data_IF_045355128686
#
_entry.id   IF_045355128686
#
_cell.length_a   1.000
_cell.length_b   1.000
_cell.length_c   1.000
_cell.angle_alpha   90.00
_cell.angle_beta   90.00
_cell.angle_gamma   90.00
#
_symmetry.space_group_name_H-M   'P 1'
#
loop_
_entity.id
_entity.type
_entity.pdbx_description
1 polymer ?
#
# COMPACT_ATOMS: atom_id res chain seq x y z
N UNK A 1 -35.38 9.91 -9.71
CA UNK A 1 -35.65 9.70 -7.93
C UNK A 1 -36.49 8.40 -7.73
N UNK A 2 -36.35 8.16 -6.15
CA UNK A 2 -35.97 6.74 -5.62
C UNK A 2 -34.79 5.82 -6.38
N UNK A 3 -34.16 5.27 -5.51
CA UNK A 3 -33.91 4.76 -4.33
C UNK A 3 -32.16 4.92 -3.51
N UNK A 4 -32.29 5.39 -2.97
CA UNK A 4 -30.76 5.22 -2.10
C UNK A 4 -31.41 5.35 -0.63
N UNK A 5 -31.97 4.00 -0.17
CA UNK A 5 -31.96 3.33 1.15
C UNK A 5 -31.06 2.20 1.56
N UNK A 6 -30.41 2.17 1.55
CA UNK A 6 -28.82 0.93 2.02
C UNK A 6 -28.20 1.56 2.84
N UNK A 7 -27.94 3.03 2.76
CA UNK A 7 -26.83 3.36 4.09
C UNK A 7 -27.34 3.53 5.42
N UNK A 8 -28.90 3.10 5.59
CA UNK A 8 -29.41 3.54 6.96
C UNK A 8 -29.35 2.41 7.81
N UNK A 9 -29.12 0.91 7.62
CA UNK A 9 -29.32 0.29 8.23
C UNK A 9 -27.52 -0.39 8.99
N UNK A 10 -26.43 0.14 8.86
CA UNK A 10 -25.27 -0.09 9.80
C UNK A 10 -25.26 1.04 11.19
N UNK A 11 -26.26 1.67 11.15
CA UNK A 11 -25.96 2.34 12.37
C UNK A 11 -26.32 2.43 13.49
N UNK A 12 -26.80 0.95 13.89
CA UNK A 12 -26.96 0.92 15.17
C UNK A 12 -26.76 -0.87 15.25
N UNK A 13 -25.17 -1.14 15.77
CA UNK A 13 -25.34 -2.23 16.27
C UNK A 13 -24.60 -1.88 17.48
N UNK A 14 -23.93 -1.72 18.90
CA UNK A 14 -23.99 -1.27 19.98
C UNK A 14 -22.34 -2.58 19.74
N UNK A 15 -21.06 -2.16 20.80
CA UNK A 15 -19.86 -2.74 21.08
C UNK A 15 -19.83 -3.78 20.52
N UNK A 16 -18.69 -3.98 19.91
CA UNK A 16 -16.90 -4.43 20.73
C UNK A 16 -15.85 -3.35 20.54
N UNK A 17 -15.24 -2.58 20.38
CA UNK A 17 -14.27 -1.87 20.86
C UNK A 17 -13.61 -2.42 21.76
N UNK A 18 -12.69 -3.63 21.70
CA UNK A 18 -11.59 -4.33 22.93
C UNK A 18 -10.89 -3.52 23.79
N UNK A 19 -11.74 -3.42 24.73
CA UNK A 19 -11.20 -2.36 25.94
C UNK A 19 -9.64 -3.27 26.20
N UNK A 20 -8.82 -1.95 25.93
CA UNK A 20 -7.15 -2.67 26.40
C UNK A 20 -7.08 -3.42 27.58
N UNK A 21 -6.92 -4.23 27.36
CA UNK A 21 -6.12 -4.93 28.73
C UNK A 21 -5.57 -3.81 29.38
N UNK A 22 -5.42 -4.08 31.07
CA UNK A 22 -4.61 -3.03 32.20
C UNK A 22 -2.96 -3.12 31.42
N UNK A 23 -2.58 -3.66 31.51
CA UNK A 23 -1.21 -3.97 30.35
C UNK A 23 -0.69 -3.27 29.51
N UNK A 24 -1.84 -3.75 28.84
CA UNK A 24 -1.40 -2.85 27.41
C UNK A 24 -2.02 -1.37 27.07
N UNK A 25 -2.96 -0.74 28.20
CA UNK A 25 -3.15 0.43 28.47
C UNK A 25 -1.87 0.87 29.25
N UNK A 26 -1.45 0.42 30.38
CA UNK A 26 -0.50 0.87 31.11
C UNK A 26 0.81 0.99 29.85
N UNK A 27 1.15 0.11 29.13
CA UNK A 27 2.29 0.11 28.41
C UNK A 27 2.23 1.36 26.84
N UNK A 28 1.10 1.50 26.92
CA UNK A 28 0.27 3.06 25.52
C UNK A 28 0.86 3.89 26.10
N UNK A 29 0.25 3.64 27.54
CA UNK A 29 0.12 5.01 28.43
C UNK A 29 1.91 5.48 28.89
N UNK A 30 2.53 3.89 29.08
CA UNK A 30 4.26 4.29 29.49
C UNK A 30 4.80 5.05 28.23
N UNK A 31 4.43 4.25 26.90
CA UNK A 31 5.52 4.90 25.72
C UNK A 31 4.86 6.54 25.23
N UNK A 32 3.35 6.82 25.43
CA UNK A 32 3.28 8.42 25.49
C UNK A 32 3.96 9.07 26.20
N UNK A 33 4.30 8.83 27.55
CA UNK A 33 4.85 9.33 28.78
C UNK A 33 6.26 9.80 28.30
N UNK A 34 6.52 9.17 27.33
CA UNK A 34 8.20 10.17 27.02
C UNK A 34 7.77 10.97 26.13
N UNK A 35 6.64 11.10 25.42
CA UNK A 35 6.27 12.06 24.60
C UNK A 35 5.69 13.13 25.48
N UNK A 36 4.87 12.90 26.72
CA UNK A 36 4.30 14.26 27.46
C UNK A 36 5.09 14.73 28.19
N UNK A 37 6.64 14.83 28.14
CA UNK A 37 7.10 15.18 29.37
C UNK A 37 7.34 16.78 28.88
N UNK A 38 7.12 18.26 29.74
CA UNK A 38 7.39 19.11 29.11
C UNK A 38 8.40 19.63 29.48
N UNK A 39 9.12 20.03 28.04
CA UNK A 39 10.93 20.75 28.65
C UNK A 39 11.43 19.88 28.15
N UNK A 40 12.32 19.95 26.69
CA UNK A 40 13.39 19.87 26.03
C UNK A 40 13.36 20.13 25.10
N UNK A 41 13.61 21.62 24.46
CA UNK A 41 13.83 21.50 22.49
C UNK A 41 15.16 21.38 22.60
N UNK A 42 15.28 20.39 22.04
CA UNK A 42 16.71 20.37 21.56
C UNK A 42 16.88 20.83 19.78
N UNK A 43 17.15 21.82 19.77
CA UNK A 43 17.72 22.70 18.25
C UNK A 43 18.76 21.60 17.72
N UNK A 44 18.75 20.70 16.61
CA UNK A 44 19.15 20.66 15.54
C UNK A 44 19.22 21.55 14.12
N UNK A 45 19.88 21.94 13.86
CA UNK A 45 19.95 23.04 12.94
C UNK A 45 19.75 22.12 11.48
N UNK A 46 18.04 22.37 10.88
CA UNK A 46 17.76 21.45 9.93
C UNK A 46 16.21 20.78 10.44
N UNK A 47 16.09 20.25 11.82
CA UNK A 47 14.80 19.50 12.53
C UNK A 47 13.74 20.58 12.82
N UNK A 48 14.06 21.69 12.48
CA UNK A 48 12.65 22.51 12.72
C UNK A 48 11.43 22.71 11.94
N UNK A 49 11.27 21.98 10.57
CA UNK A 49 10.30 22.17 9.95
C UNK A 49 9.42 21.26 9.98
N UNK A 50 9.87 19.90 10.22
CA UNK A 50 9.13 18.98 10.42
C UNK A 50 9.07 18.19 11.57
N UNK A 51 9.44 18.75 13.21
CA UNK A 51 9.41 18.21 13.80
C UNK A 51 8.06 18.63 14.84
N UNK A 52 7.17 17.62 15.46
CA UNK A 52 5.95 17.71 15.66
C UNK A 52 6.06 18.06 17.29
N UNK A 53 4.93 19.33 17.33
CA UNK A 53 4.75 19.86 18.51
C UNK A 53 4.24 19.13 18.99
N UNK A 54 4.81 18.07 19.82
CA UNK A 54 3.84 16.91 21.32
C UNK A 54 2.97 17.64 21.70
N UNK A 55 2.60 18.80 22.27
CA UNK A 55 1.71 19.30 23.11
C UNK A 55 0.44 19.69 22.07
N UNK A 56 0.41 19.28 20.91
CA UNK A 56 -0.92 19.64 20.08
C UNK A 56 -1.22 18.03 19.47
N UNK A 57 -1.00 17.06 20.48
CA UNK A 57 -0.93 15.41 19.91
C UNK A 57 -1.55 14.74 20.85
N UNK A 58 -3.02 14.45 20.50
CA UNK A 58 -3.47 13.66 21.52
C UNK A 58 -4.07 12.77 20.88
N UNK A 59 -2.88 11.40 21.40
CA UNK A 59 -2.91 10.08 21.28
C UNK A 59 -4.50 9.00 21.77
N UNK A 60 -5.19 8.41 20.79
CA UNK A 60 -6.62 7.87 21.05
C UNK A 60 -6.18 6.44 20.81
N UNK A 61 -7.35 5.35 20.22
CA UNK A 61 -7.19 3.91 20.12
C UNK A 61 -6.00 3.85 19.18
N UNK A 62 -5.35 2.61 20.02
CA UNK A 62 -4.27 1.68 19.34
C UNK A 62 -5.15 1.02 17.93
N UNK A 63 -5.27 0.64 16.73
CA UNK A 63 -5.35 0.31 16.15
C UNK A 63 -4.45 -1.26 15.41
N UNK A 64 -3.01 -0.94 14.92
CA UNK A 64 -2.58 -1.92 14.50
C UNK A 64 -1.30 -1.93 15.27
N UNK A 65 -0.09 -3.16 15.33
CA UNK A 65 0.74 -3.37 15.95
C UNK A 65 1.82 -4.28 15.35
N UNK A 66 3.36 -3.76 15.07
CA UNK A 66 4.32 -4.20 14.82
C UNK A 66 5.23 -5.23 15.61
N UNK A 67 6.12 -5.28 14.91
CA UNK A 67 7.34 -6.08 16.06
C UNK A 67 7.97 -4.80 17.51
N UNK A 68 8.38 -4.20 16.26
CA UNK A 68 8.67 -2.65 17.55
C UNK A 68 8.26 -1.44 17.00
N UNK A 69 6.52 -1.72 16.39
CA UNK A 69 6.16 -0.41 16.24
C UNK A 69 4.77 -0.24 16.78
N UNK A 70 4.10 0.44 16.93
CA UNK A 70 2.34 0.44 17.40
C UNK A 70 1.92 1.71 16.23
N UNK A 71 0.84 1.43 15.69
CA UNK A 71 -0.34 2.55 15.63
C UNK A 71 -1.77 2.83 16.06
N UNK A 72 -1.88 3.95 16.61
CA UNK A 72 -2.76 5.07 17.11
C UNK A 72 -3.78 5.47 16.16
N UNK A 73 -4.71 5.98 16.32
CA UNK A 73 -5.48 6.93 15.89
C UNK A 73 -5.64 8.01 16.44
N UNK A 74 -5.44 9.25 16.33
CA UNK A 74 -4.92 10.23 17.10
C UNK A 74 -5.80 11.74 16.98
N UNK A 75 -5.35 13.06 17.14
CA UNK A 75 -5.91 14.48 17.03
C UNK A 75 -3.99 15.07 17.12
N UNK A 76 -4.02 15.68 15.95
CA UNK A 76 -3.05 16.75 15.54
C UNK A 76 -3.15 18.09 15.05
N UNK A 77 -2.68 19.13 15.83
CA UNK A 77 -3.17 20.68 15.38
C UNK A 77 -5.17 20.35 14.43
N UNK A 78 -5.81 19.37 15.61
CA UNK A 78 -6.97 19.75 15.01
C UNK A 78 -7.35 18.61 13.86
N UNK A 79 -6.63 17.94 12.97
CA UNK A 79 -6.69 17.40 11.83
C UNK A 79 -6.70 15.71 12.34
N UNK A 80 -7.43 14.82 12.09
CA UNK A 80 -7.39 13.44 12.42
C UNK A 80 -5.81 12.84 11.61
N UNK A 81 -5.53 11.93 12.26
CA UNK A 81 -4.05 11.57 12.00
C UNK A 81 -3.76 9.48 12.87
N UNK A 82 -2.94 9.19 11.61
CA UNK A 82 -2.31 8.14 12.08
C UNK A 82 -0.98 8.27 13.01
N UNK A 83 -0.79 7.94 13.61
CA UNK A 83 0.13 8.07 14.77
C UNK A 83 1.00 6.55 14.96
N UNK A 84 2.38 6.46 14.13
CA UNK A 84 3.36 5.43 14.24
C UNK A 84 3.98 5.43 15.52
N UNK A 85 4.14 4.74 16.36
CA UNK A 85 5.53 4.55 17.72
C UNK A 85 6.27 3.72 17.29
N UNK A 86 7.47 4.22 17.21
CA UNK A 86 8.70 3.00 17.33
C UNK A 86 9.17 3.03 18.55
N UNK A 87 9.55 1.98 19.16
CA UNK A 87 10.56 1.97 20.52
C UNK A 87 11.57 1.22 20.32
N UNK A 88 12.81 1.83 20.64
CA UNK A 88 13.68 1.59 20.80
C UNK A 88 13.85 0.23 21.86
N UNK A 89 14.78 -0.68 22.01
CA UNK A 89 15.17 -1.71 23.30
C UNK A 89 16.27 -0.97 23.46
N UNK A 90 16.37 -1.31 25.12
CA UNK A 90 17.74 -0.58 26.10
C UNK A 90 18.70 -1.48 25.87
N UNK A 91 18.31 -2.76 25.70
CA UNK A 91 19.14 -4.20 25.90
C UNK A 91 19.86 -4.53 25.11
N UNK A 92 19.31 -3.72 23.44
CA UNK A 92 19.78 -4.12 22.29
C UNK A 92 20.50 -3.33 21.26
N UNK A 93 21.58 -2.22 21.33
CA UNK A 93 22.16 -1.14 21.07
C UNK A 93 22.29 -1.17 19.54
N UNK A 94 22.67 -2.45 19.34
CA UNK A 94 22.47 -2.45 17.24
C UNK A 94 21.28 -2.52 17.00
N UNK A 95 20.62 -3.11 17.49
CA UNK A 95 18.85 -3.09 16.97
C UNK A 95 18.10 -1.11 17.24
N UNK A 96 18.51 -0.95 18.04
CA UNK A 96 18.14 -0.14 18.47
C UNK A 96 18.93 1.18 17.40
N UNK A 97 20.01 1.35 16.91
CA UNK A 97 20.64 2.14 16.38
C UNK A 97 20.14 1.26 14.29
N UNK A 98 19.77 0.44 14.52
CA UNK A 98 19.03 -0.14 13.55
C UNK A 98 17.40 0.42 13.12
N UNK A 99 16.86 0.28 14.38
CA UNK A 99 15.13 1.15 14.24
C UNK A 99 15.43 2.45 13.93
N UNK A 100 16.68 3.25 14.49
CA UNK A 100 16.57 4.76 14.69
C UNK A 100 16.95 4.90 13.27
N UNK A 101 18.30 4.03 12.08
CA UNK A 101 17.97 4.26 11.06
C UNK A 101 16.81 4.39 9.82
N UNK A 102 16.04 3.50 10.16
CA UNK A 102 14.87 2.95 9.45
C UNK A 102 13.46 4.13 9.84
N UNK A 103 13.38 4.44 11.02
CA UNK A 103 12.80 5.88 10.95
C UNK A 103 13.05 6.76 10.46
N UNK A 104 14.75 7.37 10.38
CA UNK A 104 15.18 8.33 9.48
C UNK A 104 15.48 8.31 8.23
N UNK A 105 15.40 7.10 7.64
CA UNK A 105 14.90 6.64 6.30
C UNK A 105 13.54 6.61 5.95
N UNK A 106 13.09 6.66 6.57
CA UNK A 106 11.42 6.57 6.56
C UNK A 106 10.28 8.19 5.90
N UNK A 107 11.18 9.07 7.51
CA UNK A 107 10.67 10.24 7.52
C UNK A 107 11.12 10.75 5.97
N UNK A 108 12.22 10.32 5.77
CA UNK A 108 13.11 10.78 4.72
C UNK A 108 12.54 11.21 3.63
N UNK A 109 12.12 9.54 3.57
CA UNK A 109 10.88 9.52 2.55
C UNK A 109 9.88 10.17 1.89
N UNK A 110 9.05 10.40 3.27
CA UNK A 110 7.96 10.28 3.15
C UNK A 110 7.93 11.97 3.21
N UNK A 111 9.25 13.14 3.35
CA UNK A 111 9.32 14.38 3.75
C UNK A 111 9.05 14.53 2.05
N UNK A 112 9.44 14.46 1.03
CA UNK A 112 9.49 14.29 -0.62
C UNK A 112 8.56 14.12 -1.19
N UNK A 113 7.58 13.23 -0.46
CA UNK A 113 6.33 12.29 -1.73
C UNK A 113 5.59 13.27 -1.42
N UNK A 114 5.20 13.54 -2.22
CA UNK A 114 3.74 14.67 -2.15
C UNK A 114 3.03 14.28 -3.83
N UNK A 115 1.50 13.18 -3.53
CA UNK A 115 1.17 12.64 -4.61
C UNK A 115 -0.35 12.61 -3.82
N UNK A 116 -1.90 12.15 -5.04
CA UNK A 116 -3.00 12.01 -4.33
C UNK A 116 -3.26 10.19 -3.75
N UNK A 117 -2.83 9.51 -4.62
CA UNK A 117 -2.54 7.95 -4.21
C UNK A 117 -0.85 7.72 -3.03
N UNK A 118 -0.47 8.98 -2.40
CA UNK A 118 0.45 8.43 -1.47
C UNK A 118 -0.09 8.70 -0.06
N UNK A 119 0.52 8.10 0.98
CA UNK A 119 -0.17 8.67 2.07
C UNK A 119 0.91 10.18 2.68
N UNK A 120 -0.35 10.98 2.76
CA UNK A 120 0.19 12.25 3.59
C UNK A 120 0.81 12.19 4.53
N UNK A 121 2.43 12.65 4.56
CA UNK A 121 3.34 12.89 5.87
C UNK A 121 2.56 14.05 6.83
N UNK A 122 2.65 14.13 7.94
CA UNK A 122 2.26 15.50 8.96
C UNK A 122 2.95 15.85 9.66
N UNK A 123 4.04 14.80 10.34
CA UNK A 123 5.35 15.18 10.96
C UNK A 123 5.53 14.38 11.93
N UNK A 124 7.10 14.47 12.18
CA UNK A 124 7.73 13.09 13.04
C UNK A 124 8.54 13.76 14.09
N UNK A 125 8.52 12.96 15.19
CA UNK A 125 9.26 13.27 16.44
C UNK A 125 10.40 12.44 16.90
N UNK A 126 11.60 12.75 17.11
CA UNK A 126 12.66 12.06 17.00
C UNK A 126 13.32 12.15 18.63
N UNK A 127 12.46 11.10 19.65
CA UNK A 127 13.29 11.23 20.81
C UNK A 127 13.23 10.25 21.51
N UNK A 128 14.15 9.54 21.81
CA UNK A 128 14.68 8.37 22.61
C UNK A 128 14.21 8.24 23.69
N UNK A 129 13.70 7.29 24.13
CA UNK A 129 13.33 5.73 23.58
C UNK A 129 12.69 5.75 22.22
N UNK A 130 11.97 6.76 22.28
CA UNK A 130 10.16 6.43 21.05
C UNK A 130 10.39 7.47 19.96
N UNK A 131 10.25 7.25 18.92
CA UNK A 131 10.24 7.50 17.96
C UNK A 131 8.82 7.81 17.31
N UNK A 132 8.38 8.73 16.95
CA UNK A 132 6.72 8.99 16.31
C UNK A 132 6.54 9.56 14.61
N UNK A 133 5.76 8.83 14.15
CA UNK A 133 5.99 9.03 12.54
C UNK A 133 3.81 9.94 13.02
N UNK A 134 3.38 10.49 12.33
CA UNK A 134 2.62 11.60 11.83
C UNK A 134 1.97 11.41 10.47
N UNK A 135 0.83 11.08 10.05
CA UNK A 135 0.17 10.76 8.74
C UNK A 135 -1.00 11.07 8.93
N UNK A 136 -1.70 11.25 7.70
CA UNK A 136 -3.24 11.64 7.67
C UNK A 136 -4.07 10.31 7.97
N UNK A 137 -5.03 10.20 8.78
CA UNK A 137 -5.63 9.01 9.08
C UNK A 137 -6.59 8.99 7.64
N UNK A 138 -6.70 7.46 7.28
CA UNK A 138 -7.55 7.19 6.10
C UNK A 138 -8.44 6.00 7.28
N UNK A 139 -9.95 6.78 7.00
CA UNK A 139 -10.92 5.95 7.91
C UNK A 139 -11.79 4.70 7.23
N UNK A 140 -11.39 4.42 5.90
CA UNK A 140 -11.50 2.96 5.02
C UNK A 140 -10.83 2.04 5.79
N UNK A 141 -9.37 2.49 6.70
CA UNK A 141 -8.31 1.27 7.11
C UNK A 141 -7.88 0.29 5.57
N UNK A 142 -7.08 -0.35 5.67
CA UNK A 142 -6.24 -1.13 4.59
C UNK A 142 -7.71 -2.05 3.52
N UNK A 143 -6.59 -2.11 2.29
CA UNK A 143 -7.51 -2.75 1.34
C UNK A 143 -7.49 -3.90 1.80
N UNK A 144 -7.22 -5.00 2.55
CA UNK A 144 -6.85 -6.20 3.00
C UNK A 144 -8.05 -6.53 3.50
N UNK A 145 -8.23 -5.37 4.76
CA UNK A 145 -9.56 -5.11 5.44
C UNK A 145 -10.74 -5.35 4.80
N UNK A 146 -10.91 -4.08 3.74
CA UNK A 146 -11.70 -4.25 3.00
C UNK A 146 -12.02 -5.79 2.54
N UNK A 147 -11.02 -6.18 1.41
CA UNK A 147 -11.66 -7.41 0.54
C UNK A 147 -11.64 -8.66 1.58
N UNK A 148 -11.31 -8.73 2.81
CA UNK A 148 -12.23 -9.70 3.81
C UNK A 148 -13.55 -9.76 4.18
N UNK A 149 -14.30 -8.62 4.04
CA UNK A 149 -15.41 -8.41 4.54
C UNK A 149 -16.52 -8.41 3.22
N UNK A 150 -15.56 -8.79 1.99
CA UNK A 150 -16.17 -9.04 0.62
C UNK A 150 -17.03 -10.36 0.99
N UNK A 151 -17.97 -11.30 -0.38
CA UNK A 151 -17.99 -12.33 -0.68
C UNK A 151 -16.41 -12.40 -1.98
N UNK A 152 -15.91 -13.81 -1.63
CA UNK A 152 -15.06 -14.02 -2.69
C UNK A 152 -15.95 -13.89 -4.52
N UNK A 153 -14.85 -13.00 -4.94
CA UNK A 153 -15.23 -12.62 -6.46
C UNK A 153 -16.75 -11.96 -6.61
N UNK A 154 -16.56 -11.42 -5.84
CA UNK A 154 -17.86 -10.28 -5.46
C UNK A 154 -17.58 -8.98 -5.70
N UNK A 155 -16.41 -8.56 -6.16
CA UNK A 155 -15.57 -7.17 -6.30
C UNK A 155 -15.93 -6.70 -7.63
N UNK A 156 -17.01 -5.27 -7.99
CA UNK A 156 -17.30 -5.33 -9.25
C UNK A 156 -16.17 -4.74 -9.98
N UNK A 157 -15.81 -4.90 -11.18
CA UNK A 157 -14.97 -5.34 -12.21
C UNK A 157 -14.80 -3.78 -12.92
N UNK A 158 -15.77 -2.46 -12.42
CA UNK A 158 -15.60 -0.89 -12.07
C UNK A 158 -14.56 -0.54 -11.17
N UNK A 159 -14.98 -1.26 -10.18
CA UNK A 159 -14.51 -0.61 -8.66
C UNK A 159 -13.05 -1.69 -8.67
N UNK A 160 -13.02 -2.70 -8.77
CA UNK A 160 -11.35 -3.26 -9.63
C UNK A 160 -10.38 -2.52 -10.06
N UNK A 161 -10.71 -2.18 -11.00
CA UNK A 161 -9.92 -0.83 -12.23
C UNK A 161 -10.08 -0.48 -11.52
N UNK A 162 -10.93 0.98 -10.72
CA UNK A 162 -10.38 2.40 -10.18
C UNK A 162 -9.54 2.21 -8.89
N UNK A 163 -9.80 1.29 -7.99
CA UNK A 163 -8.46 0.59 -7.16
C UNK A 163 -7.12 0.84 -7.94
N UNK A 164 -7.13 -0.10 -8.80
CA UNK A 164 -6.06 -1.08 -9.48
C UNK A 164 -5.51 0.94 -10.07
N UNK A 165 -6.30 1.46 -10.82
CA UNK A 165 -5.46 2.85 -11.37
C UNK A 165 -4.87 3.54 -10.27
N UNK A 166 -5.66 4.05 -9.10
CA UNK A 166 -4.92 4.45 -8.68
C UNK A 166 -3.94 4.62 -7.38
N UNK A 167 -3.71 2.86 -7.02
CA UNK A 167 -2.06 2.24 -7.04
C UNK A 167 -1.43 2.28 -8.04
N UNK A 168 -1.76 2.05 -9.11
CA UNK A 168 -0.60 1.80 -10.32
C UNK A 168 -0.07 3.61 -10.62
N UNK A 169 -0.91 4.41 -10.14
CA UNK A 169 -0.62 5.74 -10.18
C UNK A 169 0.69 6.50 -9.39
N UNK A 170 -0.07 5.68 -7.85
CA UNK A 170 1.23 5.77 -6.78
C UNK A 170 1.90 5.54 -7.05
N UNK A 171 2.55 4.48 -7.46
CA UNK A 171 3.66 3.34 -7.99
C UNK A 171 4.37 4.16 -8.83
N UNK A 172 3.82 4.93 -10.15
CA UNK A 172 4.52 5.28 -11.24
C UNK A 172 5.32 6.19 -10.67
N UNK A 173 4.34 7.28 -9.74
CA UNK A 173 5.08 8.40 -9.03
C UNK A 173 6.30 8.07 -8.02
N UNK A 174 5.88 7.10 -7.48
CA UNK A 174 6.94 6.44 -6.33
C UNK A 174 8.60 5.93 -7.28
N UNK A 175 8.31 5.53 -8.27
CA UNK A 175 9.21 4.99 -9.37
C UNK A 175 9.87 5.96 -9.54
N UNK A 176 9.39 7.19 -10.50
CA UNK A 176 9.96 8.25 -11.05
C UNK A 176 10.32 9.45 -9.93
N UNK A 177 10.16 8.80 -8.63
CA UNK A 177 11.55 9.68 -7.54
C UNK A 177 12.27 8.63 -6.92
N UNK A 178 12.49 7.63 -8.04
CA UNK A 178 13.60 6.77 -7.73
C UNK A 178 13.49 5.60 -6.76
N UNK A 179 12.59 5.47 -6.67
CA UNK A 179 12.54 4.66 -4.97
C UNK A 179 11.45 3.69 -5.01
N UNK A 180 11.84 2.80 -4.38
CA UNK A 180 11.35 1.11 -4.62
C UNK A 180 10.73 1.12 -3.20
N UNK A 181 9.13 0.29 -3.08
CA UNK A 181 8.49 -0.15 -1.90
C UNK A 181 8.90 -1.37 -1.30
N UNK A 182 9.26 -1.78 -2.29
CA UNK A 182 9.73 -3.33 -1.75
C UNK A 182 8.34 -4.15 -0.60
N UNK A 183 7.85 -3.70 -0.27
CA UNK A 183 6.49 -4.18 0.57
C UNK A 183 5.18 -4.09 0.02
N UNK A 184 5.00 -3.78 -1.27
CA UNK A 184 3.84 -3.66 -1.77
C UNK A 184 2.50 -4.97 -1.30
N UNK A 185 1.93 -4.59 -0.56
CA UNK A 185 0.65 -5.63 -0.44
C UNK A 185 -0.40 -4.71 0.36
N UNK A 186 -1.98 -5.48 0.05
CA UNK A 186 -3.35 -5.12 0.53
C UNK A 186 -3.17 -4.71 1.91
N UNK A 187 -2.09 -4.99 2.74
CA UNK A 187 -2.16 -4.16 4.17
C UNK A 187 -1.14 -3.19 4.27
N UNK A 188 -0.64 -2.31 2.94
CA UNK A 188 0.26 -1.55 2.94
C UNK A 188 -0.74 0.01 1.77
N UNK A 189 -1.66 -0.40 1.58
CA UNK A 189 -3.00 -0.01 0.88
C UNK A 189 -4.45 0.52 1.51
N UNK A 190 -4.20 1.66 1.65
CA UNK A 190 -5.15 2.31 2.43
C UNK A 190 -6.20 3.06 1.76
N UNK A 191 -7.72 3.04 2.54
CA UNK A 191 -8.88 3.64 1.68
C UNK A 191 -9.25 4.74 2.30
N UNK A 192 -9.23 6.09 1.13
CA UNK A 192 -9.96 7.28 1.94
C UNK A 192 -11.71 6.95 2.00
N UNK A 193 -12.27 8.03 2.29
CA UNK A 193 -14.16 7.68 2.48
C UNK A 193 -14.61 7.57 0.69
N UNK A 194 -13.69 8.11 0.11
CA UNK A 194 -14.59 8.14 -1.54
C UNK A 194 -14.07 6.75 -2.66
N UNK A 195 -13.15 5.51 -1.44
CA UNK A 195 -12.77 4.88 -2.39
C UNK A 195 -11.81 5.04 -2.73
N UNK A 196 -10.66 6.33 -2.47
CA UNK A 196 -9.54 6.38 -3.28
C UNK A 196 -8.44 5.44 -2.50
N UNK A 197 -7.38 4.95 -3.21
CA UNK A 197 -6.24 4.21 -3.02
C UNK A 197 -5.12 5.43 -2.44
N UNK A 198 -4.66 4.88 -0.99
CA UNK A 198 -2.83 5.35 -1.03
C UNK A 198 -2.15 4.64 -0.47
N UNK A 199 -1.00 4.29 -0.97
CA UNK A 199 -0.17 3.64 -0.65
C UNK A 199 0.90 4.17 0.19
N UNK A 200 0.87 3.36 1.33
CA UNK A 200 1.47 3.61 2.85
C UNK A 200 2.35 2.49 3.17
N UNK A 201 3.08 2.82 4.36
CA UNK A 201 4.20 2.15 4.94
C UNK A 201 5.65 1.76 4.54
N UNK A 202 6.73 2.97 4.50
CA UNK A 202 7.98 2.83 3.81
C UNK A 202 9.05 2.44 4.53
N UNK A 203 8.57 1.69 5.76
CA UNK A 203 9.47 1.59 6.71
C UNK A 203 10.97 0.89 6.09
N UNK A 204 10.94 0.16 4.84
CA UNK A 204 11.46 -0.68 4.20
C UNK A 204 12.09 -0.23 2.57
N UNK A 205 11.13 0.89 2.25
CA UNK A 205 11.61 1.43 1.13
C UNK A 205 13.07 2.06 0.91
N UNK A 206 13.66 1.81 -0.49
CA UNK A 206 15.16 2.16 -0.51
C UNK A 206 14.84 3.21 -2.21
N UNK A 207 16.31 3.67 -2.43
CA UNK A 207 16.60 4.57 -3.60
C UNK A 207 16.96 3.26 -4.59
N UNK A 208 16.69 3.26 -5.49
CA UNK A 208 17.55 2.28 -6.48
C UNK A 208 19.17 1.55 -6.40
N UNK A 209 19.45 3.29 -6.31
CA UNK A 209 20.87 3.21 -6.61
C UNK A 209 21.74 2.29 -5.08
N UNK A 210 21.02 1.97 -4.07
CA UNK A 210 20.95 2.05 -2.66
C UNK A 210 20.47 0.66 -2.56
N UNK A 211 19.87 -0.22 -3.20
CA UNK A 211 19.34 -1.69 -3.22
C UNK A 211 20.63 -2.69 -3.59
N UNK A 212 21.17 -3.02 -1.96
CA UNK A 212 21.86 -4.11 -2.15
C UNK A 212 21.17 -5.33 -1.02
N UNK A 213 22.13 -6.41 -0.74
CA UNK A 213 21.53 -7.81 -0.03
C UNK A 213 20.89 -7.38 1.14
N UNK A 214 19.72 -6.22 1.67
CA UNK A 214 19.07 -6.15 2.73
C UNK A 214 18.41 -6.94 2.84
N UNK A 215 18.49 -7.93 3.99
CA UNK A 215 18.00 -9.35 4.42
C UNK A 215 16.72 -8.71 4.58
N UNK A 216 15.31 -9.44 4.08
CA UNK A 216 13.73 -8.63 3.55
C UNK A 216 13.49 -9.26 5.24
N UNK A 217 12.29 -8.67 5.48
CA UNK A 217 11.67 -9.18 6.55
C UNK A 217 10.55 -10.42 6.22
N UNK A 218 10.82 -11.36 7.52
CA UNK A 218 10.23 -12.76 7.07
C UNK A 218 8.43 -13.00 6.81
N UNK A 219 7.49 -11.72 6.85
CA UNK A 219 6.50 -11.89 6.78
C UNK A 219 5.40 -11.55 5.43
N UNK A 220 5.99 -10.89 4.72
CA UNK A 220 5.17 -10.96 3.22
C UNK A 220 5.88 -11.33 2.47
N UNK A 221 6.26 -12.78 2.20
CA UNK A 221 6.46 -13.44 0.89
C UNK A 221 5.30 -14.14 0.04
N UNK A 222 4.40 -13.76 0.38
CA UNK A 222 2.79 -14.18 -0.46
C UNK A 222 3.03 -13.01 -1.80
N UNK A 223 3.37 -11.83 -1.31
CA UNK A 223 3.43 -10.87 -2.05
C UNK A 223 4.82 -10.52 -2.68
N UNK A 224 5.81 -11.50 -2.11
CA UNK A 224 7.38 -11.26 -2.73
C UNK A 224 7.99 -11.52 -4.27
N UNK A 225 8.34 -11.16 -5.20
CA UNK A 225 8.90 -11.26 -6.40
C UNK A 225 9.74 -12.34 -6.16
N UNK A 226 9.88 -13.44 -7.10
CA UNK A 226 11.39 -14.71 -6.77
C UNK A 226 12.25 -13.97 -6.44
N UNK A 227 13.05 -13.29 -7.41
CA UNK A 227 13.97 -12.24 -7.35
C UNK A 227 14.65 -11.93 -5.84
N UNK A 228 13.64 -11.59 -5.35
CA UNK A 228 13.71 -10.95 -3.87
C UNK A 228 13.52 -11.09 -3.33
N UNK A 229 12.80 -12.44 -2.73
CA UNK A 229 12.65 -13.79 -2.32
C UNK A 229 14.27 -14.78 -1.67
N UNK A 230 15.39 -14.84 -3.52
CA UNK A 230 16.09 -15.40 -3.75
C UNK A 230 17.55 -14.45 -2.92
N UNK A 231 17.18 -13.27 -2.60
CA UNK A 231 17.97 -12.26 -2.22
C UNK A 231 18.86 -11.98 -3.57
N UNK A 232 18.39 -11.75 -4.52
CA UNK A 232 19.54 -11.64 -5.66
C UNK A 232 19.02 -9.85 -5.95
N UNK A 233 20.06 -9.34 -6.67
CA UNK A 233 20.16 -7.78 -7.25
C UNK A 233 18.35 -7.82 -7.93
N UNK A 234 17.81 -6.61 -7.14
CA UNK A 234 16.47 -6.45 -7.48
C UNK A 234 16.25 -5.24 -8.12
N UNK A 235 15.00 -4.43 -8.84
CA UNK A 235 15.02 -3.68 -9.65
C UNK A 235 13.35 -2.99 -9.07
N UNK A 236 13.01 -1.81 -9.20
CA UNK A 236 11.61 -1.43 -9.36
C UNK A 236 10.95 -2.67 -10.07
N UNK A 237 11.13 -3.41 -10.71
CA UNK A 237 9.98 -4.70 -11.46
C UNK A 237 9.93 -5.56 -10.13
N UNK A 238 9.92 -5.45 -8.64
CA UNK A 238 9.84 -6.45 -7.37
C UNK A 238 8.26 -5.87 -7.20
N UNK A 239 8.04 -4.40 -7.35
CA UNK A 239 6.95 -3.70 -6.85
C UNK A 239 5.82 -3.98 -8.03
N UNK A 240 6.57 -4.11 -9.42
CA UNK A 240 5.29 -4.54 -10.01
C UNK A 240 4.78 -6.07 -10.16
N UNK A 241 5.91 -6.95 -9.80
CA UNK A 241 5.59 -8.00 -9.47
C UNK A 241 4.19 -8.49 -8.04
N UNK A 242 4.45 -7.46 -7.41
CA UNK A 242 3.22 -7.50 -6.05
C UNK A 242 2.52 -6.83 -6.28
N UNK A 243 2.15 -5.73 -7.31
CA UNK A 243 0.65 -5.26 -7.78
C UNK A 243 0.09 -6.34 -8.51
N UNK A 244 0.95 -7.20 -9.49
CA UNK A 244 0.29 -8.34 -9.50
C UNK A 244 -0.51 -8.98 -9.11
N UNK A 245 0.13 -9.68 -7.73
CA UNK A 245 -0.29 -10.33 -6.59
C UNK A 245 -1.83 -9.50 -6.49
N UNK A 246 -1.65 -8.19 -6.14
CA UNK A 246 -2.89 -7.31 -5.36
C UNK A 246 -3.92 -7.37 -6.41
N UNK A 247 -3.70 -7.04 -7.67
CA UNK A 247 -4.77 -7.21 -9.01
C UNK A 247 -5.24 -8.80 -8.89
N UNK A 248 -4.76 -9.62 -8.49
CA UNK A 248 -5.52 -10.65 -8.22
C UNK A 248 -6.08 -10.64 -6.69
N UNK A 249 -6.03 -10.23 -5.69
CA UNK A 249 -6.63 -10.12 -4.19
C UNK A 249 -7.66 -9.48 -4.94
N UNK A 250 -7.60 -8.21 -5.86
CA UNK A 250 -8.78 -7.12 -5.81
C UNK A 250 -9.79 -7.83 -7.03
N UNK A 251 -9.89 -8.79 -7.82
CA UNK A 251 -10.91 -9.54 -8.27
C UNK A 251 -11.13 -10.63 -7.26
N UNK A 252 -10.43 -10.98 -6.78
CA UNK A 252 -10.96 -12.71 -6.33
C UNK A 252 -11.48 -12.31 -4.41
N UNK A 253 -10.98 -11.17 -4.48
CA UNK A 253 -11.06 -11.06 -2.66
C UNK A 253 -10.84 -12.51 -1.60
N UNK A 254 -9.49 -12.80 -2.32
CA UNK A 254 -8.88 -14.09 -1.81
C UNK A 254 -7.48 -13.84 -1.15
N UNK A 255 -7.35 -14.68 -0.02
CA UNK A 255 -5.61 -14.38 -0.08
C UNK A 255 -4.46 -15.16 -0.35
N UNK A 256 -3.52 -14.53 -1.02
CA UNK A 256 -2.67 -15.03 -1.74
C UNK A 256 -1.84 -16.65 -0.94
N UNK A 257 -1.94 -17.32 -2.04
CA UNK A 257 -1.35 -18.96 -1.02
C UNK A 257 -2.27 -19.29 0.32
N UNK A 258 -3.43 -19.05 0.37
CA UNK A 258 -3.96 -19.32 1.74
C UNK A 258 -3.49 -20.59 2.40
N UNK A 259 -3.94 -21.42 1.90
CA UNK A 259 -3.17 -23.69 1.85
C UNK A 259 -1.89 -23.40 2.13
N UNK A 260 -1.06 -22.24 1.98
CA UNK A 260 0.94 -22.76 2.42
C UNK A 260 0.69 -21.64 2.99
N UNK A 261 1.59 -21.87 4.11
CA UNK A 261 2.38 -20.76 4.79
C UNK A 261 3.44 -19.99 4.22
N UNK A 262 3.70 -18.82 4.82
CA UNK A 262 4.58 -17.54 3.98
C UNK A 262 5.59 -18.11 3.54
N UNK A 263 6.12 -19.18 4.12
CA UNK A 263 8.03 -19.83 3.97
C UNK A 263 7.63 -20.81 2.79
N UNK A 264 6.22 -21.45 2.80
CA UNK A 264 5.62 -22.62 1.59
C UNK A 264 5.50 -21.72 0.19
N UNK A 265 5.20 -20.75 0.36
CA UNK A 265 4.35 -19.55 -0.82
C UNK A 265 5.57 -19.46 -1.73
N UNK A 266 6.77 -18.70 -0.49
CA UNK A 266 8.04 -18.59 -1.08
C UNK A 266 8.71 -19.26 -1.80
N UNK A 267 8.68 -20.83 -1.11
CA UNK A 267 9.22 -21.70 -1.89
C UNK A 267 8.97 -22.02 -2.95
N UNK A 268 7.36 -21.84 -3.00
CA UNK A 268 6.72 -22.19 -4.35
C UNK A 268 6.93 -21.26 -5.07
N UNK A 269 6.56 -20.10 -5.35
CA UNK A 269 6.93 -19.11 -6.43
C UNK A 269 8.54 -19.55 -6.86
N UNK A 270 9.28 -19.40 -5.50
CA UNK A 270 10.73 -19.53 -6.06
C UNK A 270 11.27 -20.85 -7.07
N UNK A 271 11.29 -21.63 -6.25
CA UNK A 271 11.37 -23.08 -7.34
C UNK A 271 10.35 -23.82 -7.78
N UNK A 272 8.96 -23.72 -7.91
CA UNK A 272 7.84 -24.42 -8.79
C UNK A 272 7.90 -23.53 -9.35
N UNK A 273 7.81 -22.17 -9.66
CA UNK A 273 7.21 -21.11 -10.19
C UNK A 273 5.64 -20.73 -10.05
N UNK A 274 5.09 -21.18 -9.17
CA UNK A 274 4.23 -21.39 -9.02
C UNK A 274 3.10 -19.60 -8.66
N UNK A 275 1.95 -19.88 -9.10
CA UNK A 275 1.21 -18.38 -8.71
C UNK A 275 -0.36 -18.31 -7.97
N UNK A 276 -1.20 -17.87 -7.88
CA UNK A 276 -2.53 -17.50 -7.20
C UNK A 276 -3.02 -18.26 -8.49
N UNK A 277 -4.21 -19.34 -8.24
CA UNK A 277 -5.15 -19.34 -9.68
C UNK A 277 -6.10 -18.33 -10.06
N UNK A 278 -5.81 -17.96 -11.12
CA UNK A 278 -6.93 -16.90 -11.63
C UNK A 278 -8.41 -17.93 -11.96
N UNK A 279 -9.42 -17.49 -11.56
CA UNK A 279 -10.51 -18.20 -12.45
C UNK A 279 -10.78 -17.53 -13.39
N UNK A 280 -12.07 -18.65 -13.61
CA UNK A 280 -12.58 -19.20 -15.24
C UNK A 280 -12.87 -17.82 -16.11
N UNK A 281 -13.65 -17.26 -15.01
CA UNK A 281 -15.24 -15.85 -15.35
C UNK A 281 -14.25 -14.59 -14.92
N UNK A 282 -12.17 -15.11 -14.90
CA UNK A 282 -11.93 -13.71 -14.78
C UNK A 282 -11.69 -12.86 -16.04
N UNK A 283 -12.15 -11.61 -16.29
CA UNK A 283 -11.84 -11.27 -17.47
C UNK A 283 -10.33 -11.08 -18.48
N UNK A 284 -10.57 -11.51 -19.60
CA UNK A 284 -8.98 -11.72 -20.27
C UNK A 284 -8.26 -10.00 -20.53
N UNK A 285 -8.61 -9.00 -20.48
CA UNK A 285 -8.50 -7.79 -19.85
C UNK A 285 -7.33 -7.80 -18.67
N UNK A 286 -8.19 -8.15 -17.32
CA UNK A 286 -7.28 -8.57 -16.23
C UNK A 286 -6.17 -9.68 -16.00
N UNK A 287 -6.55 -10.63 -16.30
CA UNK A 287 -5.72 -11.99 -16.56
C UNK A 287 -4.98 -12.09 -17.38
N UNK A 288 -4.50 -11.14 -18.79
CA UNK A 288 -3.42 -10.83 -19.30
C UNK A 288 -1.91 -9.65 -18.95
N UNK A 289 -2.90 -8.82 -18.15
CA UNK A 289 -2.48 -7.54 -17.29
C UNK A 289 -1.87 -8.32 -15.98
N UNK A 290 -2.39 -8.99 -15.25
CA UNK A 290 -1.75 -10.04 -14.38
C UNK A 290 -0.48 -10.62 -14.10
N UNK A 291 -0.74 -11.65 -15.38
CA UNK A 291 0.28 -12.44 -16.48
C UNK A 291 1.50 -11.84 -16.66
N UNK A 292 1.87 -10.57 -17.42
CA UNK A 292 2.97 -9.54 -17.87
C UNK A 292 2.80 -9.17 -16.47
N UNK A 293 2.54 -8.84 -14.92
CA UNK A 293 2.53 -7.79 -13.95
C UNK A 293 3.53 -9.54 -12.94
N UNK A 294 3.19 -10.28 -13.24
CA UNK A 294 4.04 -11.50 -12.01
C UNK A 294 4.81 -12.42 -13.34
N UNK A 295 5.45 -11.99 -14.31
CA UNK A 295 6.45 -13.26 -14.92
C UNK A 295 7.37 -13.23 -14.31
N UNK A 296 7.90 -14.54 -14.13
CA UNK A 296 9.01 -15.12 -13.58
C UNK A 296 10.18 -13.91 -13.89
N UNK A 297 10.37 -13.58 -15.89
CA UNK A 297 11.34 -12.82 -15.85
C UNK A 297 11.25 -11.51 -15.64
N UNK A 298 11.59 -10.61 -14.72
CA UNK A 298 11.52 -9.14 -14.43
C UNK A 298 11.50 -8.42 -15.51
N UNK A 299 12.19 -8.50 -16.69
CA UNK A 299 12.64 -7.65 -18.09
C UNK A 299 11.03 -7.71 -18.71
N UNK A 300 10.69 -8.53 -18.59
CA UNK A 300 9.19 -9.08 -19.28
C UNK A 300 7.89 -8.33 -18.56
N UNK A 301 7.79 -8.38 -17.63
CA UNK A 301 7.07 -7.45 -16.81
C UNK A 301 7.14 -5.91 -16.93
N UNK A 302 5.41 -5.15 -17.39
CA UNK A 302 5.84 -3.50 -17.47
C UNK A 302 6.17 -2.48 -16.86
N UNK A 303 6.58 -1.42 -16.74
CA UNK A 303 6.77 -0.39 -16.17
C UNK A 303 5.23 0.15 -15.37
N UNK A 304 5.05 0.66 -14.23
CA UNK A 304 3.83 1.11 -13.86
C UNK A 304 3.32 2.74 -14.59
N UNK A 305 4.51 3.36 -15.43
CA UNK A 305 3.80 3.88 -16.54
C UNK A 305 2.86 3.50 -17.44
N UNK A 306 3.31 1.99 -17.98
CA UNK A 306 2.81 1.40 -19.08
C UNK A 306 1.72 0.70 -18.61
N UNK A 307 1.41 0.57 -17.34
CA UNK A 307 0.12 -0.28 -16.78
C UNK A 307 -0.87 1.35 -16.41
N UNK A 308 -0.48 2.12 -16.06
CA UNK A 308 -1.06 3.12 -15.84
C UNK A 308 -1.88 3.34 -17.47
N UNK A 309 -1.49 3.67 -18.38
CA UNK A 309 -1.59 3.81 -19.87
C UNK A 309 -2.59 2.50 -20.35
N UNK A 310 -2.42 1.27 -19.80
CA UNK A 310 -3.16 0.03 -19.81
C UNK A 310 -4.78 0.43 -19.23
N UNK A 311 -4.42 0.63 -18.12
CA UNK A 311 -5.53 0.66 -17.04
C UNK A 311 -6.91 1.88 -17.37
N UNK A 312 -5.81 3.19 -17.74
CA UNK A 312 -6.95 4.04 -18.47
C UNK A 312 -7.78 4.10 -19.70
N UNK A 313 -6.98 3.56 -20.62
CA UNK A 313 -7.63 2.84 -21.74
C UNK A 313 -8.94 2.15 -21.35
N UNK A 314 -8.31 0.88 -20.23
CA UNK A 314 -9.96 -0.06 -19.84
C UNK A 314 -10.72 1.05 -19.33
N UNK A 315 -10.32 2.35 -18.63
CA UNK A 315 -11.24 3.11 -17.86
C UNK A 315 -11.96 3.69 -19.47
N UNK A 316 -11.92 4.41 -20.25
CA UNK A 316 -12.32 4.80 -21.63
C UNK A 316 -12.75 3.79 -22.18
N UNK A 317 -12.34 2.66 -22.74
CA UNK A 317 -13.20 1.55 -23.39
C UNK A 317 -14.51 1.17 -22.58
N UNK A 318 -14.70 1.14 -20.98
CA UNK A 318 -16.02 0.50 -20.25
C UNK A 318 -16.59 2.09 -20.48
N UNK A 319 -16.86 3.56 -20.74
CA UNK A 319 -17.50 4.53 -20.77
C UNK A 319 -17.59 4.45 -22.18
N UNK A 320 -17.08 3.80 -23.25
CA UNK A 320 -17.79 3.94 -24.71
C UNK A 320 -18.35 2.31 -24.93
N UNK A 321 -18.01 1.58 -24.05
CA UNK A 321 -18.81 -0.07 -23.84
C UNK A 321 -18.68 -0.44 -22.72
N UNK A 322 -19.98 -0.60 -22.03
CA UNK A 322 -20.02 -1.52 -20.63
C UNK A 322 -19.57 -2.76 -20.72
N UNK A 323 -20.08 -3.51 -22.17
CA UNK A 323 -19.32 -4.97 -22.05
C UNK A 323 -18.21 -5.17 -22.54
N UNK A 324 -17.41 -4.09 -22.43
CA UNK A 324 -15.83 -4.00 -22.87
C UNK A 324 -15.15 -5.52 -22.17
N UNK A 325 -15.52 -6.24 -20.91
CA UNK A 325 -14.37 -6.87 -20.22
C UNK A 325 -15.16 -8.32 -20.52
N UNK A 326 -16.19 -8.39 -20.71
CA UNK A 326 -16.76 -9.61 -21.88
C UNK A 326 -16.01 -9.49 -23.05
N UNK A 327 -15.91 -8.62 -23.84
CA UNK A 327 -15.79 -8.64 -25.36
C UNK A 327 -13.99 -8.22 -25.31
N UNK A 328 -13.50 -8.32 -24.50
CA UNK A 328 -11.83 -7.79 -24.83
C UNK A 328 -11.17 -9.11 -24.89
N UNK A 329 -10.48 -9.04 -26.42
CA UNK A 329 -9.44 -9.64 -27.13
C UNK A 329 -8.27 -9.24 -26.78
N UNK A 330 -6.74 -10.29 -26.29
CA UNK A 330 -5.65 -9.70 -26.09
C UNK A 330 -5.07 -9.12 -27.34
N UNK A 331 -3.80 -8.77 -27.43
CA UNK A 331 -3.56 -8.29 -28.73
C UNK A 331 -2.42 -9.38 -28.77
N UNK A 332 -2.21 -10.17 -29.79
CA UNK A 332 -1.07 -10.81 -29.91
C UNK A 332 0.06 -10.45 -29.88
N UNK A 333 0.58 -9.57 -30.03
CA UNK A 333 2.06 -8.71 -30.09
C UNK A 333 2.56 -7.78 -29.30
N UNK A 334 3.12 -7.84 -28.51
CA UNK A 334 4.19 -6.85 -27.49
C UNK A 334 4.61 -5.87 -27.59
N UNK A 335 3.53 -5.19 -28.86
CA UNK A 335 3.67 -3.79 -29.95
C UNK A 335 2.41 -3.32 -28.86
N UNK A 336 2.42 -2.54 -27.84
CA UNK A 336 1.22 -1.37 -27.66
C UNK A 336 2.45 -0.30 -27.80
N UNK A 337 1.37 0.67 -29.10
CA UNK A 337 1.80 1.61 -29.59
C UNK A 337 2.38 1.20 -31.25
N UNK A 338 1.72 1.51 -32.23
CA UNK A 338 1.57 1.14 -33.54
C UNK A 338 0.58 1.55 -34.45
N UNK A 339 -0.55 0.78 -34.20
CA UNK A 339 -1.98 0.27 -35.16
C UNK A 339 -2.93 0.92 -34.30
N UNK A 340 -3.69 1.97 -34.27
CA UNK A 340 -5.09 1.74 -33.60
C UNK A 340 -5.23 2.83 -34.75
N UNK A 341 -6.76 2.56 -35.76
CA UNK A 341 -7.10 3.70 -36.49
C UNK A 341 -7.55 4.82 -35.95
N UNK A 342 -7.56 6.04 -36.17
CA UNK A 342 -7.63 7.65 -36.26
C UNK A 342 -9.05 7.45 -36.60
N UNK A 343 -10.05 7.48 -35.79
CA UNK A 343 -11.77 7.67 -35.57
C UNK A 343 -11.91 8.89 -36.64
N UNK A 344 -12.11 8.95 -37.78
CA UNK A 344 -12.16 9.80 -38.70
C UNK A 344 -13.72 10.58 -37.91
N UNK A 345 -13.57 11.78 -37.69
CA UNK A 345 -14.24 12.73 -37.08
C UNK A 345 -15.46 12.81 -39.24
N UNK A 346 -16.83 12.32 -38.21
CA UNK A 346 -17.81 12.48 -39.12
C UNK A 346 -17.92 14.61 -39.32
N UNK A 347 -17.52 15.25 -40.25
CA UNK A 347 -17.70 16.43 -40.28
C UNK A 347 -19.32 16.08 -40.94
N UNK A 348 -20.31 16.91 -39.96
CA UNK A 348 -21.57 17.17 -40.25
C UNK A 348 -21.42 18.40 -41.63
N UNK A 349 -21.09 17.95 -42.27
CA UNK A 349 -21.66 19.69 -43.73
C UNK A 349 -22.80 20.20 -43.45
N UNK A 350 -23.03 21.14 -43.37
CA UNK A 350 -24.30 22.47 -43.62
C UNK A 350 -25.79 21.64 -42.98
#
# INVERSE_FOLDING_TARGET
MKNLHWYKQISNNGKCGRRLSLGEYKRAVSWSKYLVSPGAAIKGEGEEEWSADMSQLFIGSKFASGRHSRIYRGVYKQRDVAIKLVSQPEEDEDLAAFLEKQFTSEVACLLRLRHPNIITFIAACKKPPVFCIITEYLAGGSLRKYLHQQEPHSVPHELVLKLSLDIARGMEYLHSQGILHRDLKSENLLLGEDMCVKVADFGISCLESQCGSAKGFTGTYRWMAPEMIKEKHHTKKVDVYSFGIVLWELLTGLTPFDNMTPEQAAFAVSYKNARPPLPSECPCAFSNLINRCWSSNPKKRPHFVEIVTILEHYTESIEQDPEFFSTYKPCPTNKIMGCFPKCKARQKSF
#
